data_IF_972248068272
#
_entry.id   IF_972248068272
#
_cell.length_a   1.000
_cell.length_b   1.000
_cell.length_c   1.000
_cell.angle_alpha   90.00
_cell.angle_beta   90.00
_cell.angle_gamma   90.00
#
_symmetry.space_group_name_H-M   'P 1'
#
loop_
_entity.id
_entity.type
_entity.pdbx_description
1 polymer ?
#
# COMPACT_ATOMS: atom_id res chain seq x y z
N UNK A 1 27.84 18.10 -73.29
CA UNK A 1 28.13 17.88 -71.48
C UNK A 1 27.49 18.50 -71.00
N UNK A 2 25.91 18.20 -71.36
CA UNK A 2 25.24 19.06 -69.84
C UNK A 2 25.19 18.85 -68.49
N UNK A 3 25.39 19.56 -67.81
CA UNK A 3 25.23 19.38 -66.58
C UNK A 3 23.51 20.09 -65.80
N UNK A 4 22.83 19.38 -65.42
CA UNK A 4 21.59 19.40 -64.90
C UNK A 4 21.75 19.34 -63.34
N UNK A 5 21.67 20.76 -62.94
CA UNK A 5 21.71 21.39 -61.68
C UNK A 5 20.39 20.72 -61.27
N UNK A 6 20.43 19.66 -60.18
CA UNK A 6 19.02 19.58 -59.26
C UNK A 6 19.33 20.86 -58.02
N UNK A 7 17.89 21.31 -58.25
CA UNK A 7 17.36 22.79 -57.18
C UNK A 7 16.47 21.39 -56.12
N UNK A 8 17.68 21.05 -55.24
CA UNK A 8 16.73 20.56 -54.25
C UNK A 8 16.18 21.73 -53.42
N UNK A 9 14.17 21.87 -53.95
CA UNK A 9 12.94 22.43 -53.09
C UNK A 9 13.71 22.69 -51.27
N UNK A 10 13.58 23.88 -51.02
CA UNK A 10 13.46 24.33 -49.53
C UNK A 10 12.08 23.82 -49.51
N UNK A 11 11.52 22.90 -48.80
CA UNK A 11 10.15 22.88 -48.01
C UNK A 11 10.27 23.97 -46.99
N UNK A 12 9.15 25.17 -47.56
CA UNK A 12 8.89 26.29 -46.76
C UNK A 12 8.52 25.56 -45.27
N UNK A 13 8.89 25.92 -44.78
CA UNK A 13 8.58 25.57 -43.15
C UNK A 13 7.08 26.34 -42.73
N UNK A 14 6.24 25.96 -42.65
CA UNK A 14 4.82 26.63 -43.19
C UNK A 14 4.72 27.23 -41.69
N UNK A 15 4.61 28.03 -41.06
CA UNK A 15 4.59 28.51 -39.86
C UNK A 15 2.80 28.42 -39.48
N UNK A 16 2.38 27.93 -38.50
CA UNK A 16 1.24 27.91 -38.21
C UNK A 16 0.56 28.96 -37.82
N UNK A 17 -0.53 28.86 -38.00
CA UNK A 17 -1.37 30.37 -38.00
C UNK A 17 -2.05 30.31 -36.60
N UNK A 18 -2.25 31.84 -35.92
CA UNK A 18 -3.02 31.84 -34.74
C UNK A 18 -4.19 31.22 -34.32
N UNK A 19 -5.20 31.24 -35.26
CA UNK A 19 -5.94 30.07 -35.53
C UNK A 19 -6.30 28.41 -35.26
N UNK A 20 -4.77 28.41 -35.57
CA UNK A 20 -4.92 26.65 -35.61
C UNK A 20 -4.43 26.42 -34.11
N UNK A 21 -3.50 27.41 -33.68
CA UNK A 21 -2.87 27.65 -32.38
C UNK A 21 -4.08 27.08 -31.46
N UNK A 22 -5.35 28.06 -31.50
CA UNK A 22 -6.27 28.29 -30.69
C UNK A 22 -7.24 26.86 -30.79
N UNK A 23 -7.32 26.60 -31.74
CA UNK A 23 -8.22 25.54 -32.23
C UNK A 23 -7.43 23.81 -31.34
N UNK A 24 -5.85 24.31 -31.47
CA UNK A 24 -5.13 22.96 -31.04
C UNK A 24 -4.99 23.01 -29.46
N UNK A 25 -4.84 24.35 -28.79
CA UNK A 25 -5.61 24.60 -27.09
C UNK A 25 -6.78 24.00 -26.90
N UNK A 26 -7.81 24.78 -27.65
CA UNK A 26 -9.41 24.02 -27.18
C UNK A 26 -9.40 22.81 -27.32
N UNK A 27 -8.85 22.26 -28.20
CA UNK A 27 -8.72 20.71 -28.07
C UNK A 27 -8.09 20.02 -26.60
N UNK A 28 -7.38 20.57 -26.64
CA UNK A 28 -6.26 19.98 -25.47
C UNK A 28 -6.96 20.09 -24.02
N UNK A 29 -7.62 21.40 -24.16
CA UNK A 29 -7.73 21.84 -22.87
C UNK A 29 -9.33 20.88 -22.84
N UNK A 30 -10.21 20.60 -23.98
CA UNK A 30 -11.19 19.30 -23.32
C UNK A 30 -10.68 17.92 -23.11
N UNK A 31 -9.12 17.32 -23.66
CA UNK A 31 -9.00 16.29 -23.32
C UNK A 31 -8.71 16.24 -22.11
N UNK A 32 -7.61 17.54 -21.82
CA UNK A 32 -6.81 17.48 -20.12
C UNK A 32 -8.34 17.70 -19.39
N UNK A 33 -9.68 18.12 -19.57
CA UNK A 33 -10.81 18.26 -18.61
C UNK A 33 -11.33 16.38 -18.45
N UNK A 34 -11.17 16.00 -19.34
CA UNK A 34 -11.82 14.74 -18.73
C UNK A 34 -10.29 13.03 -18.49
N UNK A 35 -9.19 14.00 -18.72
CA UNK A 35 -7.82 12.84 -18.47
C UNK A 35 -7.58 13.12 -17.07
N UNK A 36 -8.06 14.07 -16.11
CA UNK A 36 -7.56 14.73 -14.81
C UNK A 36 -8.26 13.39 -13.45
N UNK A 37 -9.50 13.65 -13.93
CA UNK A 37 -10.49 13.17 -13.21
C UNK A 37 -10.57 11.75 -13.35
N UNK A 38 -9.75 11.12 -14.11
CA UNK A 38 -9.75 9.58 -14.30
C UNK A 38 -8.65 9.15 -13.72
N UNK A 39 -7.56 10.21 -13.84
CA UNK A 39 -5.73 9.62 -13.01
C UNK A 39 -6.37 9.79 -11.95
N UNK A 40 -7.02 10.69 -10.93
CA UNK A 40 -7.33 10.73 -10.01
C UNK A 40 -7.85 9.31 -9.52
N UNK A 41 -8.79 8.79 -9.55
CA UNK A 41 -9.55 7.11 -9.38
C UNK A 41 -9.03 6.24 -9.45
N UNK A 42 -7.74 6.58 -10.84
CA UNK A 42 -7.14 5.23 -11.00
C UNK A 42 -5.73 5.28 -9.66
N UNK A 43 -5.26 6.10 -9.68
CA UNK A 43 -4.59 6.30 -8.50
C UNK A 43 -4.68 6.00 -6.87
N UNK A 44 -5.51 6.48 -6.98
CA UNK A 44 -6.83 5.85 -5.34
C UNK A 44 -7.14 4.61 -5.22
N UNK A 45 -7.45 4.17 -6.52
CA UNK A 45 -8.00 2.51 -6.30
C UNK A 45 -6.67 2.06 -6.70
N UNK A 46 -5.16 2.40 -6.81
CA UNK A 46 -4.22 1.28 -7.04
C UNK A 46 -3.73 1.58 -5.20
N UNK A 47 -3.75 2.90 -4.65
CA UNK A 47 -3.16 3.18 -3.04
C UNK A 47 -4.35 2.48 -2.21
N UNK A 48 -5.60 2.02 -2.45
CA UNK A 48 -6.59 1.05 -1.99
C UNK A 48 -6.26 -0.59 -2.14
N UNK A 49 -5.77 -0.64 -3.00
CA UNK A 49 -5.30 -2.53 -3.27
C UNK A 49 -4.27 -2.69 -3.19
N UNK A 50 -3.31 -1.60 -2.47
CA UNK A 50 -2.24 -2.18 -1.81
C UNK A 50 -2.56 -2.06 -0.14
N UNK A 51 -3.23 -0.98 0.06
CA UNK A 51 -3.64 -1.42 1.69
C UNK A 51 -3.93 -2.49 1.72
N UNK A 52 -5.30 -3.20 1.34
CA UNK A 52 -5.14 -4.77 1.48
C UNK A 52 -4.51 -5.71 1.27
N UNK A 53 -3.67 -5.21 0.37
CA UNK A 53 -2.46 -6.20 0.42
C UNK A 53 -1.56 -6.43 1.48
N UNK A 54 -1.01 -4.86 1.95
CA UNK A 54 -0.35 -4.62 2.94
C UNK A 54 -0.96 -4.94 4.75
N UNK A 55 -2.59 -4.76 4.74
CA UNK A 55 -2.63 -5.23 5.66
C UNK A 55 -3.16 -6.86 5.46
N UNK A 56 -3.37 -8.10 4.84
CA UNK A 56 -3.17 -9.24 4.07
C UNK A 56 -1.60 -9.88 4.85
N UNK A 57 -0.55 -8.98 4.56
CA UNK A 57 0.86 -9.33 4.86
C UNK A 57 0.51 -9.00 6.44
N UNK A 58 0.40 -8.17 7.22
CA UNK A 58 0.48 -8.04 8.63
C UNK A 58 -0.41 -8.87 9.11
N UNK A 59 -1.38 -9.34 8.58
CA UNK A 59 -2.29 -10.63 9.27
C UNK A 59 -1.50 -11.78 9.09
N UNK A 60 -1.15 -12.04 7.78
CA UNK A 60 -0.38 -13.30 7.82
C UNK A 60 0.44 -13.55 8.87
N UNK A 61 1.46 -12.14 8.76
CA UNK A 61 2.62 -12.29 9.39
C UNK A 61 2.24 -12.65 11.06
N UNK A 62 1.48 -12.03 11.67
CA UNK A 62 0.70 -12.32 12.94
C UNK A 62 0.16 -13.44 13.02
N UNK A 63 -0.25 -14.32 12.12
CA UNK A 63 -0.54 -15.42 11.86
C UNK A 63 0.31 -16.43 12.48
N UNK A 64 1.38 -16.22 11.58
CA UNK A 64 2.98 -16.94 11.51
C UNK A 64 3.61 -17.23 12.65
N UNK A 65 3.88 -15.66 13.04
CA UNK A 65 4.00 -15.50 14.80
C UNK A 65 3.72 -16.51 15.62
N UNK A 66 1.97 -16.43 15.34
CA UNK A 66 1.46 -17.93 16.55
C UNK A 66 1.98 -19.04 16.37
N UNK A 67 1.56 -19.19 15.07
CA UNK A 67 2.11 -20.54 14.89
C UNK A 67 3.52 -21.28 15.58
N UNK A 68 4.45 -20.27 15.02
CA UNK A 68 6.09 -20.34 15.72
C UNK A 68 5.77 -20.66 16.81
N UNK A 69 5.52 -19.59 17.71
CA UNK A 69 4.94 -19.27 18.77
C UNK A 69 4.64 -20.97 19.46
N UNK A 70 3.62 -21.04 19.24
CA UNK A 70 3.00 -22.79 19.37
C UNK A 70 3.95 -23.91 19.58
N UNK A 71 4.30 -23.64 17.94
CA UNK A 71 5.90 -24.53 17.94
C UNK A 71 6.49 -24.55 18.96
N UNK A 72 7.02 -23.56 19.44
CA UNK A 72 8.23 -23.32 20.20
C UNK A 72 7.60 -23.86 21.26
N UNK A 73 6.94 -24.06 21.92
CA UNK A 73 6.35 -23.55 23.14
C UNK A 73 5.82 -25.50 23.40
N UNK A 74 5.38 -25.96 22.45
CA UNK A 74 5.04 -27.41 22.36
C UNK A 74 6.30 -28.41 22.15
N UNK A 75 7.64 -27.47 22.29
CA UNK A 75 8.92 -28.40 21.34
C UNK A 75 8.52 -29.35 20.53
N UNK A 76 8.22 -28.76 19.14
CA UNK A 76 7.85 -29.36 18.18
C UNK A 76 9.15 -29.47 16.70
N UNK A 77 9.51 -30.70 16.54
CA UNK A 77 10.53 -31.11 15.82
C UNK A 77 10.69 -30.18 14.71
N UNK A 78 10.31 -29.35 14.30
CA UNK A 78 9.83 -28.14 13.22
C UNK A 78 10.30 -26.65 13.98
N UNK A 79 10.08 -26.59 15.25
CA UNK A 79 10.11 -25.23 15.84
C UNK A 79 11.36 -24.66 15.55
N UNK A 80 11.11 -23.38 14.95
CA UNK A 80 12.22 -22.61 14.88
C UNK A 80 13.28 -22.14 15.67
N UNK A 81 14.46 -22.74 15.78
CA UNK A 81 15.91 -22.63 16.18
C UNK A 81 16.04 -21.13 16.69
N UNK A 82 15.85 -21.15 18.36
CA UNK A 82 16.03 -19.34 18.86
C UNK A 82 14.77 -19.15 18.96
N UNK A 83 13.89 -19.34 18.22
CA UNK A 83 12.47 -18.13 18.81
C UNK A 83 12.16 -18.62 19.72
N UNK A 84 12.35 -18.89 20.73
CA UNK A 84 12.12 -19.06 22.06
C UNK A 84 12.71 -18.37 22.86
N UNK A 85 13.76 -18.33 22.36
CA UNK A 85 14.75 -17.34 23.35
C UNK A 85 14.62 -15.83 23.06
N UNK A 86 14.06 -15.23 21.77
CA UNK A 86 13.20 -14.36 22.20
C UNK A 86 11.89 -13.54 22.24
N UNK A 87 11.25 -14.93 22.14
CA UNK A 87 9.84 -14.73 23.11
C UNK A 87 9.31 -14.88 24.11
N UNK A 88 9.11 -14.19 25.05
CA UNK A 88 8.62 -14.77 26.62
C UNK A 88 7.79 -15.92 26.57
N UNK A 89 7.65 -17.22 27.27
CA UNK A 89 6.37 -18.09 27.06
C UNK A 89 4.99 -18.20 27.65
N UNK A 90 5.46 -16.77 28.61
CA UNK A 90 4.15 -16.72 29.46
C UNK A 90 3.28 -15.49 28.88
N UNK A 91 2.93 -16.11 27.32
CA UNK A 91 2.10 -14.95 26.53
C UNK A 91 0.72 -15.42 25.66
N UNK A 92 -0.17 -14.51 25.33
CA UNK A 92 -1.17 -14.97 24.51
C UNK A 92 -0.72 -15.88 23.35
N UNK A 93 0.76 -15.23 22.80
CA UNK A 93 0.90 -16.31 21.93
C UNK A 93 0.97 -15.29 20.17
N UNK A 94 0.36 -13.99 20.42
CA UNK A 94 0.63 -13.13 19.91
C UNK A 94 1.66 -12.25 19.97
N UNK A 95 2.30 -11.34 19.08
CA UNK A 95 3.38 -10.23 19.04
C UNK A 95 3.04 -9.19 19.87
N UNK A 96 3.98 -8.31 20.60
CA UNK A 96 3.61 -7.43 21.56
C UNK A 96 3.54 -6.17 20.60
N UNK A 97 4.25 -6.02 19.96
CA UNK A 97 4.01 -4.46 19.14
C UNK A 97 4.48 -5.78 17.50
N UNK A 98 4.21 -4.73 16.53
CA UNK A 98 4.77 -5.08 15.41
C UNK A 98 5.63 -5.55 15.22
N UNK A 99 6.78 -4.75 15.14
CA UNK A 99 8.34 -4.33 15.08
C UNK A 99 8.76 -5.86 15.79
N UNK A 100 8.40 -6.33 16.26
CA UNK A 100 8.67 -7.76 17.14
C UNK A 100 8.02 -8.99 15.81
N UNK A 101 7.29 -9.29 14.70
CA UNK A 101 7.85 -9.92 13.30
C UNK A 101 8.64 -9.43 12.70
N UNK A 102 8.98 -8.08 12.57
CA UNK A 102 10.90 -7.47 12.10
C UNK A 102 12.11 -8.38 12.75
N UNK A 103 11.93 -8.52 14.08
CA UNK A 103 12.90 -8.87 14.85
C UNK A 103 13.23 -10.49 14.82
N UNK A 104 11.97 -10.92 15.23
CA UNK A 104 11.75 -12.57 14.95
C UNK A 104 11.37 -12.70 12.98
N UNK A 105 12.07 -12.00 12.39
CA UNK A 105 12.46 -12.42 11.26
C UNK A 105 11.02 -12.95 10.16
N UNK A 106 10.05 -13.14 10.97
CA UNK A 106 8.80 -13.46 10.25
C UNK A 106 8.10 -12.47 8.93
N UNK A 107 8.50 -11.13 9.10
CA UNK A 107 8.59 -10.27 7.76
C UNK A 107 10.10 -9.57 7.89
N UNK A 108 10.09 -8.66 6.75
CA UNK A 108 11.54 -8.03 6.63
C UNK A 108 11.36 -6.43 7.10
N UNK A 109 9.96 -6.35 6.70
CA UNK A 109 9.67 -4.92 7.15
C UNK A 109 8.09 -4.62 7.41
N UNK A 110 8.09 -3.63 8.14
CA UNK A 110 6.75 -3.46 8.44
C UNK A 110 6.15 -2.77 7.11
N UNK A 111 5.06 -2.56 6.39
CA UNK A 111 4.61 -1.88 5.23
C UNK A 111 3.99 -0.82 5.94
N UNK A 112 4.43 0.54 5.59
CA UNK A 112 3.39 1.60 5.62
C UNK A 112 2.27 1.45 4.85
N UNK A 113 0.95 2.26 5.91
CA UNK A 113 -0.02 2.85 5.14
C UNK A 113 -0.46 3.45 3.95
N UNK A 114 -0.36 2.89 3.02
CA UNK A 114 -0.36 4.20 1.53
C UNK A 114 -1.31 4.82 1.29
N UNK A 115 -2.31 4.89 2.36
CA UNK A 115 -3.06 6.26 2.68
C UNK A 115 -2.59 6.89 3.23
N UNK A 116 -2.16 7.01 4.57
CA UNK A 116 -0.93 7.42 5.90
C UNK A 116 0.25 7.77 6.28
N UNK A 117 1.11 7.43 5.00
CA UNK A 117 2.61 7.15 5.00
C UNK A 117 3.00 7.64 6.30
N UNK A 118 2.91 8.55 7.42
CA UNK A 118 3.26 8.84 8.48
C UNK A 118 2.48 8.46 9.99
N UNK A 119 1.37 7.62 9.51
CA UNK A 119 0.83 7.27 11.00
C UNK A 119 0.79 6.07 11.27
N UNK A 120 1.29 5.37 12.31
CA UNK A 120 1.18 3.79 12.69
C UNK A 120 -0.39 3.10 11.97
N UNK A 121 -0.24 2.06 12.10
CA UNK A 121 -0.82 1.42 11.88
C UNK A 121 -2.23 0.94 13.34
N UNK A 122 -3.57 1.47 13.37
CA UNK A 122 -4.19 1.12 14.65
C UNK A 122 -3.94 -0.39 14.86
N UNK A 123 -3.72 -1.41 16.15
CA UNK A 123 -3.35 -2.35 16.35
C UNK A 123 -4.76 -2.95 17.52
N UNK A 124 -4.65 -3.68 17.36
CA UNK A 124 -5.84 -4.37 18.36
C UNK A 124 -5.20 -5.52 19.22
N UNK A 125 -6.06 -6.02 20.72
CA UNK A 125 -5.56 -7.05 21.17
C UNK A 125 -6.61 -8.54 20.91
N UNK A 126 -5.82 -9.17 21.83
CA UNK A 126 -7.07 -10.57 21.31
C UNK A 126 -8.01 -10.58 22.55
N UNK A 127 -7.58 -9.81 23.55
CA UNK A 127 -8.14 -9.99 24.66
C UNK A 127 -9.97 -8.67 24.47
N UNK A 128 -9.65 -7.83 23.34
CA UNK A 128 -10.05 -6.66 22.98
C UNK A 128 -11.72 -7.22 22.31
N UNK A 129 -12.79 -6.54 23.25
CA UNK A 129 -13.90 -6.56 22.64
C UNK A 129 -14.16 -6.07 21.40
N UNK A 130 -15.29 -6.81 20.55
CA UNK A 130 -15.50 -6.44 18.84
C UNK A 130 -15.59 -5.06 18.62
N UNK A 131 -16.48 -4.98 19.31
CA UNK A 131 -17.05 -3.19 19.59
C UNK A 131 -15.77 -2.18 19.84
N UNK A 132 -15.11 -2.97 20.61
CA UNK A 132 -14.37 -1.63 21.64
C UNK A 132 -13.37 -0.54 20.21
N UNK A 133 -13.41 0.59 20.23
CA UNK A 133 -13.03 1.40 19.42
C UNK A 133 -11.18 1.69 20.55
N UNK A 134 -10.72 1.08 21.69
CA UNK A 134 -9.46 1.71 22.58
C UNK A 134 -9.42 -0.09 22.26
N UNK A 135 -7.89 -0.09 22.11
CA UNK A 135 -7.08 -1.26 22.46
C UNK A 135 -6.41 -1.54 23.63
N UNK A 136 -6.35 -2.45 24.53
CA UNK A 136 -5.78 -2.53 25.63
C UNK A 136 -4.23 -2.69 25.69
N UNK A 137 -3.82 -2.43 24.27
CA UNK A 137 -2.56 -2.86 23.57
C UNK A 137 -1.05 -3.97 24.44
N UNK A 138 -1.99 -5.06 25.22
CA UNK A 138 -1.36 -6.09 25.45
C UNK A 138 -0.49 -7.24 24.37
N UNK A 139 -1.28 -7.01 23.75
CA UNK A 139 -0.76 -7.93 22.67
C UNK A 139 -1.08 -7.19 20.74
N UNK A 140 -0.58 -7.77 19.41
CA UNK A 140 -1.28 -7.28 18.29
C UNK A 140 -1.72 -8.66 17.64
N UNK A 141 -3.21 -8.89 17.69
CA UNK A 141 -3.97 -9.91 17.02
C UNK A 141 -4.64 -9.32 15.90
N UNK A 142 -5.00 -8.04 15.42
CA UNK A 142 -5.68 -7.66 14.16
C UNK A 142 -4.59 -6.06 13.85
N UNK A 143 -4.74 -5.67 12.93
CA UNK A 143 -4.58 -4.63 12.60
C UNK A 143 -5.49 -3.96 11.65
N UNK A 144 -5.07 -2.35 11.31
CA UNK A 144 -6.25 -1.75 10.89
C UNK A 144 -5.76 -0.66 9.84
N UNK A 145 -5.79 0.36 8.92
CA UNK A 145 -5.74 1.32 8.87
C UNK A 145 -6.27 2.58 9.78
N UNK A 146 -5.65 3.48 10.19
CA UNK A 146 -5.88 4.93 10.89
C UNK A 146 -6.20 5.84 10.34
N UNK A 147 -6.95 5.66 8.80
CA UNK A 147 -7.63 6.78 7.69
C UNK A 147 -9.25 5.93 7.71
N UNK A 148 -9.39 7.49 8.25
CA UNK A 148 -11.16 7.65 8.61
C UNK A 148 -11.73 7.58 7.00
N UNK A 149 -10.93 7.79 6.12
CA UNK A 149 -11.63 8.10 4.72
C UNK A 149 -12.51 7.03 4.03
N UNK A 150 -13.45 7.10 3.13
CA UNK A 150 -14.29 6.12 2.39
C UNK A 150 -13.21 5.54 1.09
N UNK A 151 -13.61 4.18 0.80
CA UNK A 151 -13.21 3.91 -0.35
C UNK A 151 -13.91 4.42 -1.36
N UNK A 152 -13.63 3.73 -2.75
CA UNK A 152 -14.04 4.17 -3.83
C UNK A 152 -15.30 3.17 -3.69
N UNK A 153 -15.94 1.85 -3.29
CA UNK A 153 -16.61 1.19 -2.77
C UNK A 153 -17.51 1.59 -1.07
N UNK A 154 -17.29 3.28 -1.10
CA UNK A 154 -17.94 3.39 0.16
C UNK A 154 -17.57 3.07 1.16
N UNK A 155 -16.48 1.93 1.42
CA UNK A 155 -16.76 1.49 3.30
C UNK A 155 -15.83 2.22 3.50
N UNK A 156 -15.20 2.60 4.86
CA UNK A 156 -14.64 3.31 5.57
C UNK A 156 -13.20 2.41 5.62
N UNK A 157 -12.01 3.03 5.46
CA UNK A 157 -10.79 2.27 5.23
C UNK A 157 -10.07 1.42 6.67
N UNK A 158 -10.81 2.10 7.88
CA UNK A 158 -10.23 1.62 9.19
C UNK A 158 -11.08 0.92 9.58
N UNK A 159 -12.26 0.20 8.82
CA UNK A 159 -12.67 -1.01 8.82
C UNK A 159 -12.41 -2.40 8.45
N UNK A 160 -11.51 -1.98 7.58
CA UNK A 160 -10.79 -3.16 6.67
C UNK A 160 -9.67 -3.94 7.60
#
# INVERSE_FOLDING_TARGET
MQHRSWRQGLSGSAGLTFIELMVVLAVLGVLAAVAMPLAETTVRRSKELELRRDLRELREGIDRFKVEYDKARTKAKDAREGFVQRVSVDRSGYPLTLQELTETKILRRIPRDPMLLETPWLTRSYSDSLDSSVSDSRDVWDVRSSNTGKALDGTPHNTW
#
